data_IF_198551751725
#
_entry.id   IF_198551751725
#
_cell.length_a   1.000
_cell.length_b   1.000
_cell.length_c   1.000
_cell.angle_alpha   90.00
_cell.angle_beta   90.00
_cell.angle_gamma   90.00
#
_symmetry.space_group_name_H-M   'P 1'
#
loop_
_entity.id
_entity.type
_entity.pdbx_description
1 polymer ?
#
# COMPACT_ATOMS: atom_id res chain seq x y z
N UNK A 1 -2.97 1.53 -11.46
CA UNK A 1 -3.56 0.43 -10.19
C UNK A 1 -2.34 0.48 -9.36
N UNK A 2 -3.02 0.45 -8.38
CA UNK A 2 -2.00 0.70 -6.87
C UNK A 2 -2.35 -0.76 -6.30
N UNK A 3 -1.77 -2.13 -6.11
CA UNK A 3 -2.08 -2.91 -5.12
C UNK A 3 -1.05 -3.38 -4.33
N UNK A 4 -1.93 -3.92 -3.27
CA UNK A 4 -1.00 -4.28 -2.48
C UNK A 4 -1.81 -5.65 -1.82
N UNK A 5 -1.34 -6.28 -0.36
CA UNK A 5 -2.29 -7.67 0.14
C UNK A 5 -3.13 -6.60 0.49
N UNK A 6 -3.57 -5.24 1.26
CA UNK A 6 -4.63 -5.01 1.74
C UNK A 6 -5.91 -4.11 0.63
N UNK A 7 -5.24 -3.72 -0.13
CA UNK A 7 -5.97 -2.87 -1.20
C UNK A 7 -5.61 -3.04 -2.60
N UNK A 8 -6.93 -2.83 -3.21
CA UNK A 8 -6.90 -3.00 -4.89
C UNK A 8 -6.93 -1.36 -5.30
N UNK A 9 -6.40 -0.11 -5.87
CA UNK A 9 -6.88 1.24 -6.12
C UNK A 9 -7.05 1.30 -7.30
N UNK A 10 -7.85 2.38 -8.28
CA UNK A 10 -7.50 2.68 -9.55
C UNK A 10 -7.64 3.84 -9.34
N UNK A 11 -6.84 4.85 -9.72
CA UNK A 11 -6.90 6.44 -9.76
C UNK A 11 -7.24 6.76 -11.39
N UNK A 12 -7.99 7.32 -11.79
CA UNK A 12 -8.24 7.71 -12.97
C UNK A 12 -9.17 9.39 -13.19
N UNK A 13 -8.19 9.99 -14.22
CA UNK A 13 -8.88 11.56 -14.31
C UNK A 13 -10.03 10.91 -15.62
N UNK A 14 -11.21 11.56 -15.31
CA UNK A 14 -12.59 11.53 -15.70
C UNK A 14 -13.26 12.44 -16.48
N UNK A 15 -13.35 13.01 -17.32
CA UNK A 15 -14.19 14.01 -17.95
C UNK A 15 -15.46 13.99 -17.20
N UNK A 16 -16.35 12.36 -17.50
CA UNK A 16 -17.71 12.26 -17.25
C UNK A 16 -17.82 11.06 -16.00
N UNK A 17 -18.07 11.34 -14.74
CA UNK A 17 -18.10 10.93 -14.08
C UNK A 17 -18.71 9.37 -14.26
N UNK A 18 -20.27 9.70 -14.40
CA UNK A 18 -20.98 8.05 -14.22
C UNK A 18 -20.71 7.03 -15.43
N UNK A 19 -20.36 7.32 -16.98
CA UNK A 19 -20.45 6.76 -17.77
C UNK A 19 -18.84 6.35 -17.77
N UNK A 20 -17.49 6.65 -16.86
CA UNK A 20 -16.74 6.25 -17.19
C UNK A 20 -16.07 5.15 -15.30
N UNK A 21 -16.89 5.51 -14.78
CA UNK A 21 -17.28 4.95 -13.52
C UNK A 21 -17.68 3.19 -13.53
N UNK A 22 -18.54 3.04 -14.70
CA UNK A 22 -19.24 1.79 -15.02
C UNK A 22 -18.21 1.00 -16.21
N UNK A 23 -17.33 1.62 -16.75
CA UNK A 23 -16.07 0.79 -17.40
C UNK A 23 -15.42 0.55 -16.61
N UNK A 24 -14.42 1.21 -15.66
CA UNK A 24 -13.84 0.61 -14.79
C UNK A 24 -14.43 -0.84 -13.74
N UNK A 25 -15.56 -0.30 -13.56
CA UNK A 25 -16.17 -1.68 -12.97
C UNK A 25 -16.07 -3.23 -13.55
N UNK A 26 -16.55 -2.62 -15.16
CA UNK A 26 -16.49 -3.76 -15.92
C UNK A 26 -15.19 -4.39 -16.09
N UNK A 27 -14.02 -3.97 -16.37
CA UNK A 27 -12.80 -4.24 -16.72
C UNK A 27 -12.56 -5.05 -14.85
N UNK A 28 -13.24 -4.39 -13.62
CA UNK A 28 -12.94 -5.17 -12.79
C UNK A 28 -14.01 -6.06 -12.89
N UNK A 29 -15.40 -6.40 -12.98
CA UNK A 29 -15.99 -7.74 -13.25
C UNK A 29 -15.14 -8.95 -14.17
N UNK A 30 -14.76 -8.38 -15.65
CA UNK A 30 -13.78 -9.14 -16.14
C UNK A 30 -12.44 -9.87 -15.46
N UNK A 31 -11.64 -9.41 -14.70
CA UNK A 31 -10.76 -9.39 -14.02
C UNK A 31 -11.53 -10.58 -12.87
N UNK A 32 -12.47 -10.11 -11.73
CA UNK A 32 -12.40 -10.59 -10.94
C UNK A 32 -13.93 -11.74 -10.78
N UNK A 33 -14.46 -11.96 -11.88
CA UNK A 33 -15.52 -12.29 -11.81
C UNK A 33 -16.79 -11.86 -10.92
N UNK A 34 -16.58 -10.77 -9.96
CA UNK A 34 -17.80 -10.52 -9.40
C UNK A 34 -18.30 -9.72 -9.54
N UNK A 35 -19.61 -9.21 -10.00
CA UNK A 35 -20.59 -8.87 -10.71
C UNK A 35 -20.21 -7.12 -9.99
N UNK A 36 -20.91 -6.42 -10.84
CA UNK A 36 -20.82 -5.04 -10.86
C UNK A 36 -21.31 -4.72 -9.03
N UNK A 37 -22.39 -5.46 -8.90
CA UNK A 37 -23.49 -5.51 -7.68
C UNK A 37 -22.75 -5.71 -6.62
N UNK A 38 -22.05 -6.64 -6.92
CA UNK A 38 -21.01 -7.41 -5.25
C UNK A 38 -19.87 -6.07 -5.05
N UNK A 39 -19.66 -5.64 -6.02
CA UNK A 39 -18.30 -4.86 -6.26
C UNK A 39 -18.69 -3.67 -5.60
N UNK A 40 -19.53 -3.19 -5.52
CA UNK A 40 -20.46 -1.87 -5.55
C UNK A 40 -20.65 -2.22 -3.50
N UNK A 41 -20.20 -3.25 -3.35
CA UNK A 41 -20.96 -3.13 -1.86
C UNK A 41 -19.55 -3.33 -1.01
N UNK A 42 -17.93 -3.55 -1.90
CA UNK A 42 -16.70 -3.24 -0.96
C UNK A 42 -16.42 -2.48 -1.49
N UNK A 43 -16.49 -1.91 -2.80
CA UNK A 43 -16.01 -0.44 -3.38
C UNK A 43 -16.39 0.64 -2.46
N UNK A 44 -15.02 1.59 -2.29
CA UNK A 44 -14.59 2.58 -2.07
C UNK A 44 -14.55 3.85 -3.15
N UNK A 45 -15.39 4.87 -3.44
CA UNK A 45 -15.54 5.55 -4.61
C UNK A 45 -15.29 6.84 -3.80
N UNK A 46 -14.27 7.66 -4.32
CA UNK A 46 -13.88 9.12 -4.30
C UNK A 46 -13.70 10.03 -5.16
N UNK A 47 -13.84 11.07 -4.87
CA UNK A 47 -13.85 12.03 -5.55
C UNK A 47 -12.72 13.00 -5.72
N UNK A 48 -12.28 14.00 -6.84
CA UNK A 48 -11.52 15.30 -6.61
C UNK A 48 -10.54 15.06 -5.22
N UNK A 49 -10.71 16.23 -4.38
CA UNK A 49 -9.89 16.60 -3.13
C UNK A 49 -9.70 15.06 -2.11
N UNK A 50 -11.04 14.46 -1.82
CA UNK A 50 -11.41 13.16 -1.18
C UNK A 50 -10.15 11.90 -1.78
N UNK A 51 -9.97 12.08 -3.24
CA UNK A 51 -9.15 11.59 -3.46
C UNK A 51 -7.45 11.82 -3.75
N UNK A 52 -7.73 12.67 -3.87
CA UNK A 52 -6.05 13.05 -3.56
C UNK A 52 -5.88 13.15 -2.14
N UNK A 53 -6.38 13.03 -1.38
CA UNK A 53 -6.63 13.18 0.16
C UNK A 53 -5.73 11.90 0.76
N UNK A 54 -6.93 10.97 0.01
CA UNK A 54 -6.51 9.55 0.39
C UNK A 54 -5.53 9.36 -0.45
N UNK A 55 -4.72 9.51 -1.50
CA UNK A 55 -3.63 8.51 -1.95
C UNK A 55 -2.07 9.44 -1.24
N UNK A 56 -2.63 10.91 -0.36
CA UNK A 56 -1.49 11.44 0.14
C UNK A 56 -1.59 10.30 1.53
N UNK A 57 -2.55 10.48 1.77
CA UNK A 57 -2.52 9.19 3.12
C UNK A 57 -2.12 7.92 3.39
N UNK A 58 -2.37 7.58 2.03
CA UNK A 58 -1.90 5.97 1.66
C UNK A 58 -0.10 6.28 1.37
N UNK A 59 0.22 7.57 0.53
CA UNK A 59 1.73 7.02 0.43
C UNK A 59 2.30 8.23 1.85
N UNK A 60 1.80 8.38 2.47
CA UNK A 60 2.11 8.59 3.63
C UNK A 60 2.65 7.64 4.83
N UNK A 61 2.09 6.27 4.37
CA UNK A 61 1.77 5.18 5.02
C UNK A 61 0.46 5.43 6.33
N UNK A 62 -0.54 6.40 6.42
CA UNK A 62 -1.29 6.25 7.62
C UNK A 62 -2.66 5.50 6.97
N UNK A 63 -3.03 4.98 5.66
CA UNK A 63 -4.02 4.22 5.40
C UNK A 63 -2.80 2.87 5.17
N UNK A 64 -2.18 2.15 6.36
CA UNK A 64 -1.75 1.20 5.87
C UNK A 64 -1.73 0.20 7.34
N UNK A 65 -1.81 -0.93 6.85
CA UNK A 65 -2.27 -2.26 8.05
C UNK A 65 -1.23 -1.82 9.27
N UNK A 66 0.00 -1.37 9.06
CA UNK A 66 1.28 -1.11 9.92
C UNK A 66 1.13 0.54 9.68
N UNK A 67 0.78 1.67 10.27
CA UNK A 67 1.00 2.81 10.23
C UNK A 67 2.53 3.15 10.20
N UNK A 68 2.63 3.59 9.07
CA UNK A 68 3.94 4.31 8.85
C UNK A 68 4.65 3.94 7.95
N UNK A 69 4.70 2.22 7.72
CA UNK A 69 5.32 1.67 6.94
C UNK A 69 5.64 2.25 5.81
N UNK A 70 6.79 1.79 5.19
CA UNK A 70 7.65 2.72 3.81
C UNK A 70 7.53 1.85 2.88
N UNK A 71 6.52 0.74 2.73
CA UNK A 71 7.16 -0.41 1.38
C UNK A 71 5.89 0.29 0.94
N UNK A 72 4.35 0.79 1.49
CA UNK A 72 3.64 1.34 0.23
C UNK A 72 4.12 2.91 -0.73
N UNK A 73 4.82 3.45 0.03
CA UNK A 73 5.23 4.84 -0.96
C UNK A 73 6.12 3.97 -2.13
N UNK A 74 7.32 3.26 -1.67
CA UNK A 74 7.83 2.19 -2.65
C UNK A 74 6.54 1.54 -3.43
N UNK A 75 5.75 1.00 -3.32
CA UNK A 75 4.70 0.70 -4.03
C UNK A 75 3.51 1.65 -5.26
N UNK A 76 3.48 2.48 -4.54
CA UNK A 76 3.03 3.99 -5.20
C UNK A 76 3.78 4.61 -6.26
N UNK A 77 5.60 4.44 -5.93
CA UNK A 77 6.11 4.80 -7.32
C UNK A 77 6.40 3.74 -7.68
N UNK A 78 6.13 2.44 -7.65
CA UNK A 78 6.39 1.42 -8.59
C UNK A 78 5.05 1.15 -9.53
N UNK A 79 4.22 1.29 -8.98
CA UNK A 79 2.59 1.68 -9.81
C UNK A 79 2.26 2.91 -10.58
N UNK A 80 3.22 3.64 -10.16
CA UNK A 80 3.12 5.04 -11.27
C UNK A 80 4.01 5.11 -12.27
N UNK A 81 5.24 4.34 -11.54
CA UNK A 81 6.13 3.54 -12.99
C UNK A 81 5.84 2.52 -13.85
N UNK A 82 5.04 1.74 -13.60
CA UNK A 82 4.40 1.36 -14.71
C UNK A 82 3.12 1.74 -15.48
N UNK A 83 2.78 2.66 -14.81
CA UNK A 83 1.25 3.61 -15.49
C UNK A 83 2.40 4.09 -16.62
N UNK A 84 3.23 5.14 -16.61
CA UNK A 84 3.72 5.80 -17.05
C UNK A 84 4.90 5.13 -18.57
N UNK A 85 5.06 3.61 -18.33
CA UNK A 85 5.31 2.82 -19.40
C UNK A 85 4.57 2.73 -19.97
N UNK A 86 3.64 2.51 -19.64
CA UNK A 86 2.27 2.37 -20.46
C UNK A 86 0.88 2.92 -20.98
N UNK A 87 1.95 4.22 -20.69
CA UNK A 87 1.29 5.68 -21.48
C UNK A 87 -0.14 5.96 -21.02
N UNK A 88 -0.35 5.30 -19.72
CA UNK A 88 -1.83 5.67 -18.96
C UNK A 88 -2.15 6.53 -17.98
N UNK A 89 -0.87 7.45 -18.09
CA UNK A 89 -0.91 8.48 -16.99
C UNK A 89 -1.04 10.05 -17.61
N UNK A 90 -1.61 10.68 -17.65
CA UNK A 90 -2.20 12.11 -18.33
C UNK A 90 -1.38 13.17 -16.87
N UNK A 91 -1.19 14.32 -17.59
CA UNK A 91 -0.98 15.18 -17.17
C UNK A 91 -1.20 15.46 -15.42
N UNK A 92 -2.66 15.06 -15.20
CA UNK A 92 -3.05 15.16 -14.02
C UNK A 92 -2.61 14.34 -13.35
N UNK A 93 -2.75 13.14 -13.68
CA UNK A 93 -2.52 11.79 -13.14
C UNK A 93 -0.99 11.92 -12.46
N UNK A 94 0.23 12.44 -13.64
CA UNK A 94 0.82 12.66 -13.57
C UNK A 94 1.47 13.59 -12.08
N UNK A 95 0.79 14.68 -12.33
CA UNK A 95 1.29 15.82 -10.87
C UNK A 95 0.54 15.43 -9.98
N UNK A 96 -0.37 14.75 -9.33
CA UNK A 96 -0.74 13.65 -8.41
C UNK A 96 0.22 12.95 -8.25
N UNK A 97 0.77 12.08 -8.64
CA UNK A 97 1.63 11.12 -8.04
C UNK A 97 2.78 12.08 -7.99
N UNK A 98 3.39 13.07 -8.10
CA UNK A 98 4.65 13.57 -7.98
C UNK A 98 4.27 14.23 -6.50
N UNK A 99 3.51 14.68 -6.31
CA UNK A 99 3.08 15.39 -5.02
C UNK A 99 2.56 14.47 -3.95
N UNK A 100 2.01 13.45 -4.36
CA UNK A 100 2.01 12.45 -3.53
C UNK A 100 2.90 11.73 -2.74
N UNK A 101 4.21 11.22 -3.50
CA UNK A 101 5.36 10.50 -3.54
C UNK A 101 6.19 11.44 -2.95
N UNK A 102 5.72 13.45 -2.64
CA UNK A 102 6.66 14.06 -2.07
C UNK A 102 6.48 14.66 -0.87
N UNK A 103 5.18 14.49 -0.69
CA UNK A 103 4.33 14.40 0.86
C UNK A 103 4.61 13.54 1.51
N UNK A 104 4.78 12.06 1.17
CA UNK A 104 4.88 11.01 1.65
C UNK A 104 6.62 10.56 2.31
N UNK A 105 7.16 11.28 1.57
CA UNK A 105 9.02 11.34 1.69
C UNK A 105 8.59 12.29 3.04
N UNK A 106 7.98 13.33 2.96
CA UNK A 106 8.10 14.77 3.83
C UNK A 106 7.73 14.34 5.17
N UNK A 107 6.48 13.19 5.05
CA UNK A 107 5.80 12.99 6.35
C UNK A 107 6.90 11.75 7.10
N UNK A 108 7.25 11.20 6.32
CA UNK A 108 8.33 9.92 7.03
C UNK A 108 9.93 10.79 7.47
N UNK A 109 10.04 12.24 6.82
CA UNK A 109 11.71 12.51 7.57
C UNK A 109 11.10 13.89 8.41
N UNK A 110 9.60 14.23 8.52
CA UNK A 110 9.18 15.06 9.10
C UNK A 110 8.83 14.67 10.36
N UNK A 111 7.89 13.85 10.98
CA UNK A 111 6.83 13.21 11.50
C UNK A 111 6.97 12.27 12.65
N UNK A 112 8.74 11.61 12.37
CA UNK A 112 9.01 10.21 13.11
C UNK A 112 7.99 9.25 12.92
N UNK A 113 6.73 9.12 11.95
CA UNK A 113 5.63 8.33 11.61
C UNK A 113 6.55 6.43 11.48
N UNK A 114 7.65 6.38 11.30
CA UNK A 114 8.34 5.53 11.12
C UNK A 114 9.28 4.50 12.29
N UNK A 115 8.49 4.98 13.51
CA UNK A 115 8.93 4.74 14.74
C UNK A 115 7.43 3.65 15.04
N UNK A 116 6.47 4.64 14.91
CA UNK A 116 5.19 3.73 14.88
C UNK A 116 4.99 1.97 14.35
N UNK A 117 5.73 2.15 13.12
CA UNK A 117 6.07 0.88 12.59
C UNK A 117 7.13 -0.10 13.38
N UNK A 118 7.93 0.46 13.84
CA UNK A 118 8.55 -0.48 14.44
C UNK A 118 8.34 -1.10 15.53
N UNK A 119 6.93 -0.05 16.54
CA UNK A 119 6.31 -0.69 17.58
C UNK A 119 5.80 -2.09 17.32
N UNK A 120 5.07 -1.80 16.21
CA UNK A 120 4.24 -3.57 15.59
C UNK A 120 5.23 -4.80 15.72
N UNK A 121 6.27 -4.67 15.36
CA UNK A 121 7.56 -5.47 15.37
C UNK A 121 8.02 -5.95 16.83
N UNK A 122 8.35 -4.67 17.60
CA UNK A 122 8.41 -4.90 18.99
C UNK A 122 7.33 -5.42 20.06
N UNK A 123 6.02 -5.16 19.88
CA UNK A 123 4.78 -6.00 20.01
C UNK A 123 4.92 -7.63 19.64
N UNK A 124 5.03 -7.91 18.50
CA UNK A 124 5.04 -8.83 18.19
C UNK A 124 5.79 -10.14 18.19
N UNK A 125 6.86 -9.23 18.51
CA UNK A 125 8.36 -9.88 19.45
C UNK A 125 8.18 -10.43 21.18
N UNK A 126 7.39 -9.38 21.65
CA UNK A 126 7.00 -9.26 22.89
C UNK A 126 6.09 -10.34 23.27
N UNK A 127 5.02 -10.87 22.46
CA UNK A 127 3.81 -11.47 22.50
C UNK A 127 4.78 -12.70 22.20
N UNK A 128 6.07 -13.05 21.36
CA UNK A 128 5.98 -14.31 20.96
C UNK A 128 7.12 -14.89 22.37
N UNK A 129 7.70 -13.64 22.88
CA UNK A 129 8.18 -14.16 24.17
C UNK A 129 7.78 -14.50 25.65
N UNK A 130 6.64 -13.96 25.44
CA UNK A 130 5.67 -14.32 26.86
C UNK A 130 5.04 -15.77 26.10
N UNK A 131 4.61 -15.87 25.12
CA UNK A 131 4.21 -17.44 24.84
C UNK A 131 5.36 -18.73 24.62
N UNK A 132 6.53 -18.19 24.23
CA UNK A 132 7.65 -18.90 24.60
C UNK A 132 8.21 -19.38 25.64
N UNK A 133 8.19 -18.17 26.78
CA UNK A 133 8.18 -18.28 28.25
C UNK A 133 10.31 -17.45 27.83
N UNK A 134 10.25 -16.65 27.00
CA UNK A 134 11.28 -16.01 26.53
C UNK A 134 12.13 -16.33 24.79
N UNK A 135 12.77 -15.72 24.73
CA UNK A 135 13.38 -15.99 23.30
C UNK A 135 14.43 -16.16 23.25
N UNK A 136 15.42 -16.04 24.24
CA UNK A 136 16.80 -17.09 24.76
C UNK A 136 16.61 -18.25 24.28
N UNK A 137 17.87 -18.23 23.14
CA UNK A 137 18.07 -19.89 22.39
C UNK A 137 17.25 -19.87 21.22
N UNK A 138 15.92 -19.59 20.84
CA UNK A 138 15.26 -19.70 20.09
C UNK A 138 15.71 -19.13 18.80
N UNK A 139 15.46 -20.36 17.40
CA UNK A 139 15.81 -20.03 16.09
C UNK A 139 14.41 -18.92 15.73
N UNK A 140 15.09 -18.17 15.12
CA UNK A 140 13.75 -17.27 14.78
C UNK A 140 13.66 -16.84 12.67
N UNK A 141 12.90 -17.43 12.10
CA UNK A 141 12.77 -17.32 11.16
C UNK A 141 12.06 -15.86 10.49
N UNK A 142 12.64 -15.29 9.61
CA UNK A 142 11.77 -14.11 8.57
C UNK A 142 11.32 -14.95 7.69
N UNK A 143 9.74 -14.64 7.40
CA UNK A 143 9.31 -14.94 6.30
C UNK A 143 8.44 -13.76 5.83
N UNK A 144 9.28 -13.75 4.56
CA UNK A 144 8.93 -12.14 3.51
C UNK A 144 7.78 -12.88 2.58
N UNK A 145 6.44 -12.33 2.47
CA UNK A 145 6.17 -12.65 1.62
C UNK A 145 6.32 -11.85 0.44
N UNK A 146 7.45 -12.52 -0.74
CA UNK A 146 8.26 -11.72 -2.10
C UNK A 146 7.08 -11.49 -2.95
N UNK A 147 6.98 -10.18 -3.39
CA UNK A 147 6.15 -9.58 -4.14
C UNK A 147 7.21 -9.70 -5.26
N UNK A 148 7.58 -9.91 -6.34
CA UNK A 148 8.39 -10.13 -7.48
C UNK A 148 10.06 -10.82 -6.71
N UNK A 149 10.55 -12.02 -7.47
CA UNK A 149 11.27 -13.10 -6.89
C UNK A 149 12.93 -12.29 -7.21
N UNK A 150 13.08 -11.32 -6.14
CA UNK A 150 14.93 -11.42 -5.51
C UNK A 150 15.20 -10.51 -3.91
N UNK A 151 14.76 -11.58 -3.30
CA UNK A 151 15.95 -11.32 -2.12
C UNK A 151 15.13 -12.64 -0.87
N UNK A 152 16.18 -13.93 -0.77
CA UNK A 152 16.49 -14.30 0.54
C UNK A 152 15.61 -14.30 2.00
N UNK A 153 15.77 -15.25 2.28
CA UNK A 153 15.19 -15.37 3.75
C UNK A 153 16.29 -15.13 4.82
N UNK A 154 16.07 -14.44 5.66
CA UNK A 154 17.20 -14.13 6.53
C UNK A 154 16.89 -14.64 7.82
N UNK A 155 17.73 -15.77 8.18
CA UNK A 155 18.00 -16.27 9.56
C UNK A 155 18.59 -15.84 10.63
N UNK A 156 17.50 -15.05 11.58
CA UNK A 156 18.11 -14.36 12.42
C UNK A 156 18.41 -15.05 13.80
N UNK A 157 19.21 -15.25 14.50
CA UNK A 157 19.56 -15.59 15.80
C UNK A 157 19.68 -14.71 16.92
N UNK A 158 18.77 -14.39 17.75
CA UNK A 158 18.60 -13.72 18.44
C UNK A 158 19.95 -14.01 19.91
N UNK A 159 21.26 -13.00 19.67
CA UNK A 159 22.10 -13.69 21.16
C UNK A 159 21.50 -12.86 21.91
N UNK A 160 21.52 -13.49 23.19
CA UNK A 160 21.61 -13.33 24.85
C UNK A 160 21.49 -11.79 25.13
#
# INVERSE_FOLDING_TARGET
MLCTCNRVEVYAAVEAFHGELSVIGQVLFEHSGMSLRDLTQYAHVRYSEAAVEHLFAVASGLDSAVVGEQQVLGQVRRAYAAAKANRTVGRVLHELAQRALSVGKRVHSETGIDAAGALVVSVALSMAGVRLGGLGGCVAAIVEPDMCPAKSAQIARSAT
#
